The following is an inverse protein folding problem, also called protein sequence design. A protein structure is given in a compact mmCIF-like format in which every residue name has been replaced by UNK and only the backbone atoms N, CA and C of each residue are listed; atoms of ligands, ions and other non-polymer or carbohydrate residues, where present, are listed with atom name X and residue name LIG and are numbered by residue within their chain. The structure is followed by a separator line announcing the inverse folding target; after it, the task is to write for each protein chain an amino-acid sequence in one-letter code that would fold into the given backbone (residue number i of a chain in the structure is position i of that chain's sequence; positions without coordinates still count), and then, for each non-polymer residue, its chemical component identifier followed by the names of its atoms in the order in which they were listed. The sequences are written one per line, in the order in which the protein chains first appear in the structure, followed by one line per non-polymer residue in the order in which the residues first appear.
data_IF_415784677501
#
_entry.id   IF_415784677501
#
_cell.length_a   1.000
_cell.length_b   1.000
_cell.length_c   1.000
_cell.angle_alpha   90.00
_cell.angle_beta   90.00
_cell.angle_gamma   90.00
#
_symmetry.space_group_name_H-M   'P 1'
#
loop_
_entity.id
_entity.type
_entity.pdbx_description
1 polymer ?
#
# COMPACT_ATOMS: atom_id res chain seq x y z
N UNK A 1 11.18 -5.58 21.89
CA UNK A 1 11.50 -6.49 20.91
C UNK A 1 10.78 -8.04 21.31
N UNK A 2 10.24 -9.03 20.77
CA UNK A 2 9.02 -10.15 21.14
C UNK A 2 10.01 -11.24 22.20
N UNK A 3 9.12 -11.98 22.99
CA UNK A 3 10.48 -13.07 22.86
C UNK A 3 9.82 -14.84 22.81
N UNK A 4 9.38 -14.44 21.68
CA UNK A 4 8.68 -15.60 21.10
C UNK A 4 9.20 -15.95 20.04
N UNK A 5 8.72 -17.35 19.11
CA UNK A 5 10.04 -17.43 18.27
C UNK A 5 8.56 -17.47 17.18
N UNK A 6 8.88 -16.64 15.99
CA UNK A 6 7.88 -16.67 14.49
C UNK A 6 7.97 -18.32 14.11
N UNK A 7 6.97 -18.57 13.60
CA UNK A 7 6.52 -19.82 12.86
C UNK A 7 5.56 -19.59 11.13
N UNK A 8 5.07 -18.69 10.79
CA UNK A 8 5.12 -17.98 9.46
C UNK A 8 4.31 -16.50 9.69
N UNK A 9 4.58 -16.03 8.23
CA UNK A 9 4.74 -14.82 8.10
C UNK A 9 3.71 -14.89 7.00
N UNK A 10 2.51 -14.44 6.94
CA UNK A 10 2.11 -14.17 5.55
C UNK A 10 1.51 -12.27 5.09
N UNK A 11 1.88 -12.51 3.99
CA UNK A 11 1.68 -10.55 3.06
C UNK A 11 0.54 -10.82 2.60
N UNK A 12 -0.53 -10.36 2.95
CA UNK A 12 -1.83 -10.05 2.51
C UNK A 12 -2.31 -8.86 1.87
N UNK A 13 -2.13 -8.49 0.30
CA UNK A 13 -1.74 -7.28 -0.33
C UNK A 13 -2.98 -7.14 -1.25
N UNK A 14 -4.10 -7.46 -0.99
CA UNK A 14 -5.17 -7.32 -1.51
C UNK A 14 -6.28 -5.85 -0.76
N UNK A 15 -5.55 -5.50 0.21
CA UNK A 15 -5.98 -4.32 1.32
C UNK A 15 -5.10 -3.04 0.79
N UNK A 16 -4.13 -3.33 0.22
CA UNK A 16 -2.71 -2.40 -0.13
C UNK A 16 -3.93 -0.74 -1.17
N UNK A 17 -3.32 0.57 -0.42
CA UNK A 17 -3.96 1.61 -1.01
C UNK A 17 -4.21 1.44 -2.65
N UNK A 18 -3.46 1.08 -3.21
CA UNK A 18 -3.38 0.72 -5.26
C UNK A 18 -4.15 -0.65 -5.03
N UNK A 19 -4.91 -1.03 -6.30
CA UNK A 19 -5.92 -1.78 -6.13
C UNK A 19 -5.14 -2.94 -7.34
N UNK A 20 -4.95 -4.28 -7.39
CA UNK A 20 -4.82 -5.38 -7.77
C UNK A 20 -3.55 -5.48 -7.71
N UNK A 21 -2.76 -5.20 -6.74
CA UNK A 21 -1.31 -5.62 -6.68
C UNK A 21 -1.14 -7.20 -6.27
N UNK A 22 0.06 -7.66 -7.26
CA UNK A 22 0.06 -9.39 -7.01
C UNK A 22 1.75 -9.58 -6.66
N UNK A 23 2.53 -10.47 -6.50
CA UNK A 23 3.05 -10.98 -6.51
C UNK A 23 3.54 -11.79 -7.87
N UNK A 24 4.50 -11.41 -9.19
CA UNK A 24 4.57 -11.78 -9.76
C UNK A 24 6.13 -12.79 -10.36
N UNK A 25 5.74 -13.63 -9.91
CA UNK A 25 7.58 -14.74 -10.00
C UNK A 25 7.78 -15.38 -11.38
N UNK A 26 6.65 -15.21 -12.23
CA UNK A 26 7.10 -15.62 -13.62
C UNK A 26 6.50 -14.30 -15.19
N UNK A 27 6.12 -13.21 -14.65
CA UNK A 27 5.73 -12.41 -15.77
C UNK A 27 4.91 -12.32 -16.29
N UNK A 28 3.26 -12.56 -15.69
CA UNK A 28 2.19 -12.49 -16.55
C UNK A 28 1.18 -11.66 -16.01
N UNK A 29 1.73 -10.81 -14.74
CA UNK A 29 0.46 -9.79 -14.32
C UNK A 29 0.39 -8.89 -14.66
N UNK A 30 1.75 -8.32 -14.93
CA UNK A 30 1.97 -6.71 -15.51
C UNK A 30 2.72 -6.93 -16.57
N UNK A 31 4.29 -6.72 -16.58
CA UNK A 31 5.09 -6.61 -17.32
C UNK A 31 5.87 -8.28 -17.36
N UNK A 32 6.75 -8.17 -18.84
CA UNK A 32 7.55 -9.34 -18.81
C UNK A 32 8.92 -9.67 -18.00
N UNK A 33 9.09 -8.70 -16.64
CA UNK A 33 9.92 -8.77 -15.97
C UNK A 33 9.25 -9.29 -15.01
N UNK A 34 10.46 -10.34 -14.35
CA UNK A 34 10.16 -11.11 -13.42
C UNK A 34 11.02 -11.60 -12.50
N UNK A 35 10.81 -11.91 -11.43
CA UNK A 35 12.03 -12.22 -9.92
C UNK A 35 11.29 -13.33 -9.45
N UNK A 36 11.73 -15.20 -9.03
CA UNK A 36 10.95 -16.25 -8.01
C UNK A 36 11.19 -15.47 -7.37
N UNK A 37 10.89 -15.71 -5.83
CA UNK A 37 11.01 -15.43 -4.35
C UNK A 37 12.73 -15.98 -3.79
N UNK A 38 13.47 -14.94 -3.95
CA UNK A 38 14.85 -14.91 -3.64
C UNK A 38 15.02 -15.02 -1.76
N UNK A 39 15.46 -15.62 -1.49
CA UNK A 39 15.80 -15.51 -0.14
C UNK A 39 17.60 -14.80 0.23
N UNK A 40 17.42 -13.43 -0.25
CA UNK A 40 18.67 -12.50 -0.11
C UNK A 40 20.18 -12.76 0.83
N UNK A 41 19.22 -13.00 2.64
CA UNK A 41 20.06 -13.30 3.51
C UNK A 41 19.27 -13.97 4.63
N UNK A 42 20.09 -15.00 4.82
CA UNK A 42 19.45 -15.43 5.89
C UNK A 42 19.54 -15.66 7.65
N UNK A 43 19.75 -15.09 8.69
CA UNK A 43 20.28 -15.14 9.80
C UNK A 43 20.22 -16.32 10.81
N UNK A 44 19.60 -17.31 10.02
CA UNK A 44 19.25 -18.61 10.92
C UNK A 44 17.84 -18.53 11.15
N UNK A 45 17.14 -18.23 10.53
CA UNK A 45 15.49 -18.27 10.68
C UNK A 45 15.29 -19.59 10.90
N UNK A 46 15.61 -20.23 9.79
CA UNK A 46 15.33 -21.98 9.63
C UNK A 46 13.78 -21.77 8.94
N UNK A 47 14.18 -20.98 7.40
CA UNK A 47 13.08 -20.81 6.63
C UNK A 47 12.93 -22.20 6.10
N UNK A 48 11.78 -22.30 5.97
CA UNK A 48 10.96 -24.00 5.19
C UNK A 48 10.87 -23.76 3.99
N UNK A 49 11.55 -24.52 2.86
CA UNK A 49 11.38 -24.12 1.62
C UNK A 49 9.74 -24.67 0.78
N UNK A 50 9.38 -24.12 0.11
CA UNK A 50 7.83 -24.88 -0.18
C UNK A 50 6.95 -24.23 -1.12
N UNK A 51 5.61 -24.42 -0.84
CA UNK A 51 4.81 -23.41 -1.70
C UNK A 51 4.62 -21.96 -1.03
N UNK A 52 5.22 -21.06 -1.08
CA UNK A 52 4.75 -19.64 -0.72
C UNK A 52 3.96 -18.87 -1.14
N UNK A 53 3.72 -18.85 -2.22
CA UNK A 53 2.60 -18.21 -2.93
C UNK A 53 0.94 -18.71 -2.75
N UNK A 54 0.62 -17.49 -2.47
CA UNK A 54 -0.97 -18.23 -1.66
C UNK A 54 -1.70 -17.18 -2.75
N UNK A 55 -2.71 -18.27 -3.11
CA UNK A 55 -3.96 -17.50 -3.78
C UNK A 55 -5.24 -17.42 -3.23
N UNK A 56 -4.88 -16.17 -2.64
CA UNK A 56 -6.21 -16.01 -1.42
C UNK A 56 -8.09 -15.98 -2.08
N UNK A 57 -8.89 -16.86 -1.48
CA UNK A 57 -9.95 -17.23 -2.09
C UNK A 57 -10.67 -15.38 -2.95
N UNK A 58 -11.30 -15.53 -4.02
CA UNK A 58 -11.59 -14.72 -5.06
C UNK A 58 -11.55 -15.18 -6.36
N UNK A 59 -11.65 -13.97 -7.22
CA UNK A 59 -11.56 -14.09 -8.87
C UNK A 59 -10.13 -14.10 -8.75
N UNK A 60 -9.34 -14.95 -9.52
CA UNK A 60 -8.32 -15.07 -10.15
C UNK A 60 -7.83 -14.33 -10.59
N UNK A 61 -6.24 -13.93 -10.92
CA UNK A 61 -5.78 -12.27 -11.13
C UNK A 61 -5.65 -12.86 -12.77
N UNK A 62 -5.92 -11.81 -13.35
CA UNK A 62 -5.68 -11.81 -15.03
C UNK A 62 -4.85 -12.48 -15.98
N UNK A 63 -4.84 -13.49 -16.72
CA UNK A 63 -3.06 -13.96 -16.91
C UNK A 63 -2.98 -14.62 -18.96
N UNK A 64 -2.18 -14.25 -19.02
CA UNK A 64 -2.09 -14.31 -20.72
C UNK A 64 -2.56 -15.68 -21.28
N UNK A 65 -2.26 -16.75 -20.72
CA UNK A 65 -2.31 -18.02 -21.00
C UNK A 65 -3.25 -19.05 -20.54
N UNK A 66 -4.81 -18.98 -19.51
CA UNK A 66 -5.79 -19.10 -19.16
C UNK A 66 -5.56 -20.27 -18.12
N UNK A 67 -3.73 -20.44 -17.36
CA UNK A 67 -3.34 -21.55 -16.73
C UNK A 67 -3.43 -21.13 -15.28
N UNK A 68 -4.07 -21.72 -14.64
CA UNK A 68 -4.52 -21.45 -13.32
C UNK A 68 -3.22 -21.10 -12.16
N UNK A 69 -3.07 -19.42 -11.93
CA UNK A 69 -2.19 -19.37 -11.02
C UNK A 69 -0.84 -18.69 -11.54
N UNK A 70 -0.74 -18.35 -13.18
CA UNK A 70 0.34 -17.45 -13.46
C UNK A 70 -0.06 -16.37 -13.57
N UNK A 71 -1.58 -15.44 -13.37
CA UNK A 71 -1.81 -14.07 -13.56
C UNK A 71 -0.75 -13.34 -12.20
N UNK A 72 0.10 -14.04 -11.48
CA UNK A 72 0.68 -13.60 -10.45
C UNK A 72 -0.66 -14.38 -8.80
N UNK A 73 0.08 -13.75 -7.57
CA UNK A 73 -0.76 -14.35 -6.29
C UNK A 73 -0.96 -12.86 -5.39
N UNK A 74 -1.69 -13.28 -4.79
CA UNK A 74 -2.49 -12.19 -3.72
C UNK A 74 -1.77 -12.52 -2.23
N UNK A 75 -0.94 -13.56 -2.27
CA UNK A 75 -0.65 -13.30 -0.84
C UNK A 75 1.10 -14.49 -0.88
N UNK A 76 1.67 -14.02 -0.03
CA UNK A 76 2.90 -14.83 0.37
C UNK A 76 3.45 -15.24 1.63
N UNK A 77 3.34 -16.19 1.46
CA UNK A 77 3.29 -17.10 3.08
C UNK A 77 5.10 -17.62 3.32
N UNK A 78 5.73 -16.93 3.99
CA UNK A 78 6.93 -17.97 4.37
C UNK A 78 6.82 -18.47 6.07
N UNK A 79 7.48 -19.77 5.78
CA UNK A 79 7.41 -20.26 7.40
C UNK A 79 8.80 -20.44 7.55
N UNK A 80 9.08 -21.02 8.74
CA UNK A 80 10.33 -21.05 9.73
C UNK A 80 10.24 -22.21 10.56
N UNK A 81 11.32 -22.42 10.95
CA UNK A 81 11.67 -23.74 12.18
C UNK A 81 12.44 -23.24 13.19
N UNK A 82 13.06 -22.18 13.14
CA UNK A 82 13.92 -21.68 14.18
C UNK A 82 13.88 -19.97 14.28
N UNK A 83 13.02 -19.20 13.65
CA UNK A 83 13.15 -17.77 13.68
C UNK A 83 12.61 -16.79 15.36
N UNK A 84 13.81 -17.10 15.67
CA UNK A 84 13.88 -16.82 17.40
C UNK A 84 14.14 -14.95 17.55
N UNK A 85 13.98 -14.41 18.25
CA UNK A 85 13.77 -13.08 18.68
C UNK A 85 15.65 -12.17 18.01
N UNK A 86 15.99 -11.52 17.37
CA UNK A 86 16.88 -10.89 16.52
C UNK A 86 17.23 -11.24 15.14
N UNK A 87 16.83 -12.45 14.86
CA UNK A 87 16.83 -12.99 13.75
C UNK A 87 16.60 -11.76 12.83
N UNK A 88 17.56 -11.77 11.35
CA UNK A 88 16.55 -11.37 10.28
C UNK A 88 16.50 -12.19 9.09
N UNK A 89 15.51 -11.83 8.01
CA UNK A 89 15.64 -12.21 6.71
C UNK A 89 15.29 -11.26 6.33
N UNK A 90 15.99 -11.39 4.66
CA UNK A 90 15.57 -10.82 3.53
C UNK A 90 15.35 -11.81 2.67
N UNK A 91 14.41 -10.96 1.74
CA UNK A 91 13.87 -11.76 -0.01
C UNK A 91 13.63 -10.57 -0.66
N UNK A 92 13.59 -10.93 -1.99
CA UNK A 92 13.35 -10.13 -2.85
C UNK A 92 12.28 -10.94 -3.99
N UNK A 93 11.25 -10.42 -4.14
CA UNK A 93 10.10 -10.91 -5.59
C UNK A 93 9.83 -9.85 -6.25
N UNK A 94 9.69 -10.47 -7.27
CA UNK A 94 8.75 -9.50 -8.22
C UNK A 94 7.14 -8.83 -8.08
N UNK A 95 6.65 -7.90 -8.60
CA UNK A 95 5.65 -7.50 -8.12
C UNK A 95 4.89 -6.47 -9.18
N UNK A 96 3.81 -6.72 -9.47
CA UNK A 96 3.07 -5.92 -10.69
C UNK A 96 1.48 -5.75 -10.70
N UNK A 97 1.53 -4.68 -10.76
CA UNK A 97 -0.23 -4.71 -10.57
C UNK A 97 -0.89 -5.46 -12.07
N UNK A 98 -1.70 -6.78 -11.50
CA UNK A 98 -2.68 -7.15 -12.61
C UNK A 98 -3.38 -6.23 -13.15
N UNK A 99 -3.81 -5.08 -12.86
CA UNK A 99 -4.82 -4.40 -13.76
C UNK A 99 -4.45 -4.23 -14.81
N UNK A 100 -3.53 -4.51 -15.44
CA UNK A 100 -2.25 -4.31 -16.87
C UNK A 100 -2.12 -5.28 -17.90
N UNK A 101 -2.27 -6.63 -17.47
CA UNK A 101 -2.18 -7.94 -17.82
C UNK A 101 -2.63 -7.73 -19.27
N UNK A 102 -1.64 -8.47 -20.30
CA UNK A 102 -2.38 -8.64 -21.49
C UNK A 102 -1.89 -7.23 -21.92
N UNK A 103 -0.94 -5.96 -21.21
CA UNK A 103 -0.37 -4.89 -22.49
C UNK A 103 1.32 -4.97 -22.52
N UNK A 104 2.05 -4.12 -23.34
CA UNK A 104 2.90 -3.76 -23.04
C UNK A 104 3.08 -2.57 -22.70
N UNK A 105 4.56 -2.53 -22.41
CA UNK A 105 4.96 -1.35 -21.22
C UNK A 105 4.67 -0.11 -22.21
N UNK A 106 4.41 0.03 -23.17
CA UNK A 106 4.66 0.85 -24.27
C UNK A 106 2.84 1.62 -24.60
N UNK A 107 1.85 0.43 -24.31
CA UNK A 107 0.56 0.51 -24.09
C UNK A 107 0.24 1.23 -22.80
N UNK A 108 0.94 0.36 -21.52
CA UNK A 108 0.54 1.16 -20.44
C UNK A 108 1.52 2.25 -20.24
N UNK A 109 2.59 2.69 -20.43
CA UNK A 109 3.17 3.92 -20.26
C UNK A 109 2.28 5.66 -20.39
N UNK A 110 1.22 5.27 -20.69
CA UNK A 110 0.55 7.01 -20.91
C UNK A 110 1.52 7.73 -21.87
N UNK A 111 2.65 7.37 -22.63
CA UNK A 111 2.97 8.15 -23.18
C UNK A 111 4.13 9.19 -22.37
N UNK A 112 4.47 8.47 -21.20
CA UNK A 112 5.53 8.86 -20.21
C UNK A 112 6.31 8.18 -20.49
N UNK A 113 7.86 8.52 -21.10
CA UNK A 113 8.99 7.88 -21.65
C UNK A 113 9.89 7.25 -20.08
N UNK A 114 10.23 6.44 -19.82
CA UNK A 114 11.08 5.59 -18.71
C UNK A 114 10.14 5.64 -17.93
N UNK A 115 8.70 5.46 -17.74
CA UNK A 115 7.70 5.17 -17.18
C UNK A 115 7.97 3.24 -16.96
N UNK A 116 7.61 2.91 -15.70
CA UNK A 116 7.61 1.43 -15.58
C UNK A 116 6.02 0.97 -15.11
N UNK A 117 5.39 1.24 -15.60
CA UNK A 117 4.06 0.90 -15.56
C UNK A 117 3.23 -0.21 -14.79
N UNK A 118 3.87 -1.74 -15.22
CA UNK A 118 4.12 -3.21 -14.39
C UNK A 118 4.95 -3.01 -12.75
N UNK A 119 6.03 -2.62 -12.74
CA UNK A 119 6.82 -2.73 -11.75
C UNK A 119 5.97 -1.94 -10.42
N UNK A 120 5.97 -2.82 -9.26
CA UNK A 120 5.07 -2.45 -7.77
C UNK A 120 6.55 -2.16 -7.10
N UNK A 121 6.22 -0.61 -6.31
CA UNK A 121 7.06 -0.09 -5.29
C UNK A 121 6.45 -0.63 -3.92
N UNK A 122 7.42 -0.78 -3.15
CA UNK A 122 6.77 -1.34 -1.82
C UNK A 122 6.00 -0.10 -1.49
N UNK A 123 6.03 1.63 -1.71
CA UNK A 123 5.38 2.21 -1.03
C UNK A 123 3.98 2.19 -1.43
N UNK A 124 3.47 1.63 -2.96
CA UNK A 124 2.09 1.42 -3.50
C UNK A 124 1.55 -0.45 -2.61
N UNK A 125 2.63 -0.72 -1.77
CA UNK A 125 1.33 -1.64 -0.72
C UNK A 125 1.54 -1.39 0.55
N UNK A 126 1.32 0.09 0.49
CA UNK A 126 0.93 0.78 2.21
C UNK A 126 -0.56 0.44 2.15
N UNK A 127 -0.72 -0.39 3.23
CA UNK A 127 -2.06 -0.76 3.24
C UNK A 127 -2.45 -2.01 3.36
N UNK A 128 -0.92 -3.18 2.78
CA UNK A 128 -1.32 -4.53 2.96
C UNK A 128 -0.96 -5.15 4.12
N UNK A 129 -1.57 -6.23 4.49
CA UNK A 129 -1.20 -6.81 5.89
C UNK A 129 -0.88 -7.70 6.17
N UNK A 130 0.04 -7.56 6.89
CA UNK A 130 1.15 -8.33 7.57
C UNK A 130 0.40 -8.97 8.38
N UNK A 131 0.19 -10.31 8.38
CA UNK A 131 0.11 -11.60 9.86
C UNK A 131 1.27 -12.41 10.23
N UNK A 132 1.69 -12.06 11.40
CA UNK A 132 2.63 -13.15 11.91
C UNK A 132 1.59 -14.41 12.75
N UNK A 133 2.29 -15.55 12.68
CA UNK A 133 1.93 -16.32 13.48
C UNK A 133 3.05 -16.93 14.42
N UNK A 134 2.77 -17.22 15.74
CA UNK A 134 3.85 -17.27 16.62
C UNK A 134 3.89 -18.78 16.90
N UNK A 135 5.01 -19.42 17.38
CA UNK A 135 5.56 -20.85 17.93
C UNK A 135 4.01 -21.30 19.18
N UNK A 136 3.52 -20.78 19.82
CA UNK A 136 2.56 -21.08 20.77
C UNK A 136 1.00 -20.61 19.83
N UNK A 137 0.96 -20.68 18.90
CA UNK A 137 -0.40 -20.38 18.39
C UNK A 137 -0.61 -18.78 18.43
N UNK A 138 -0.67 -17.93 18.91
CA UNK A 138 -0.45 -16.66 19.32
C UNK A 138 -0.28 -15.98 17.75
N UNK A 139 -0.82 -14.77 17.48
CA UNK A 139 -0.75 -14.05 16.25
C UNK A 139 -0.98 -12.48 16.19
N UNK A 140 0.14 -11.90 15.59
CA UNK A 140 0.22 -10.50 15.25
C UNK A 140 -0.64 -10.04 13.93
N UNK A 141 -1.19 -9.15 13.64
CA UNK A 141 -1.18 -8.68 12.40
C UNK A 141 -0.92 -6.67 12.39
N UNK A 142 -0.83 -6.08 11.58
CA UNK A 142 -0.16 -4.70 11.06
C UNK A 142 -0.17 -4.96 9.77
N UNK A 143 -0.89 -4.05 9.23
CA UNK A 143 -0.97 -2.94 7.68
C UNK A 143 0.35 -2.44 7.65
N UNK A 144 0.91 -1.95 6.79
CA UNK A 144 2.33 -1.73 5.71
C UNK A 144 1.86 -0.26 6.08
N UNK A 145 2.77 0.64 6.16
CA UNK A 145 2.40 2.00 6.05
C UNK A 145 4.11 2.42 5.84
N UNK A 146 3.90 3.66 5.14
CA UNK A 146 5.09 4.36 4.72
C UNK A 146 6.17 4.33 5.15
N UNK A 147 7.60 4.07 4.78
CA UNK A 147 8.67 4.21 5.27
C UNK A 147 9.69 5.39 5.56
N UNK A 148 9.06 6.65 4.74
CA UNK A 148 9.49 7.91 4.37
C UNK A 148 10.26 7.79 3.37
N UNK A 149 10.47 6.79 3.09
CA UNK A 149 11.43 6.91 1.85
C UNK A 149 9.98 6.91 0.56
N UNK A 150 10.50 7.55 -1.03
CA UNK A 150 9.41 7.67 -2.03
C UNK A 150 9.23 6.03 -3.22
N UNK A 151 9.70 5.06 -2.11
CA UNK A 151 9.55 3.32 -3.13
C UNK A 151 9.24 2.52 -1.46
N UNK A 152 9.13 2.98 -0.85
CA UNK A 152 9.42 1.88 0.41
C UNK A 152 7.92 1.67 1.30
N UNK A 153 7.85 0.30 1.94
CA UNK A 153 6.75 0.72 3.05
C UNK A 153 7.44 -0.54 4.50
N UNK A 154 6.70 -0.02 5.32
CA UNK A 154 7.46 -1.14 6.49
C UNK A 154 6.05 -0.89 7.82
N UNK A 155 5.88 -2.16 8.69
CA UNK A 155 5.42 -2.04 9.11
C UNK A 155 5.69 -2.96 10.68
N UNK A 156 5.06 -2.51 12.03
CA UNK A 156 5.51 -3.47 13.14
C UNK A 156 4.45 -3.88 13.90
N UNK A 157 4.21 -5.19 13.94
CA UNK A 157 3.38 -6.06 14.10
C UNK A 157 3.93 -6.20 15.26
N UNK A 158 2.57 -6.44 16.31
CA UNK A 158 2.46 -7.08 18.14
C UNK A 158 1.07 -7.87 18.24
N UNK A 159 1.61 -8.82 19.06
CA UNK A 159 0.48 -9.89 19.10
C UNK A 159 -0.84 -9.73 19.62
N UNK A 160 -0.87 -8.55 20.85
CA UNK A 160 -2.37 -8.11 21.30
C UNK A 160 -3.14 -7.19 20.46
N UNK A 161 -2.97 -7.14 19.44
CA UNK A 161 -3.50 -6.35 18.78
C UNK A 161 -4.77 -5.50 19.34
N UNK A 162 -4.96 -4.46 19.05
CA UNK A 162 -6.33 -3.83 19.42
C UNK A 162 -6.18 -2.72 18.67
N UNK A 163 -6.52 -1.89 17.67
CA UNK A 163 -6.39 -0.75 16.81
C UNK A 163 -6.96 0.15 17.99
N UNK A 164 -6.35 1.34 18.17
CA UNK A 164 -6.68 2.55 18.62
C UNK A 164 -7.27 3.09 17.42
N UNK A 165 -8.90 3.79 17.50
CA UNK A 165 -9.32 4.85 16.51
C UNK A 165 -8.55 5.87 16.30
N UNK A 166 -8.37 5.78 15.14
CA UNK A 166 -7.74 7.17 14.32
C UNK A 166 -8.93 7.34 13.31
N UNK A 167 -9.02 8.81 13.00
CA UNK A 167 -9.83 8.86 12.01
C UNK A 167 -9.10 10.00 11.11
N UNK A 168 -9.39 10.08 9.79
CA UNK A 168 -9.02 11.39 8.87
C UNK A 168 -10.18 11.49 8.59
N UNK A 169 -9.79 13.13 8.38
CA UNK A 169 -10.66 13.52 7.31
C UNK A 169 -10.36 14.83 6.55
N UNK A 170 -10.48 14.65 5.32
CA UNK A 170 -10.18 15.64 4.36
C UNK A 170 -11.42 16.57 3.74
N UNK A 171 -11.11 17.93 3.69
CA UNK A 171 -12.34 18.60 3.25
C UNK A 171 -11.69 19.11 1.84
N UNK A 172 -12.71 18.91 0.67
CA UNK A 172 -12.21 19.88 -0.72
C UNK A 172 -13.06 20.64 -0.79
N UNK A 173 -12.93 21.69 -1.89
CA UNK A 173 -14.01 22.44 -2.26
C UNK A 173 -15.37 22.11 -2.56
N UNK A 174 -15.52 20.41 -2.73
CA UNK A 174 -16.77 19.94 -3.30
C UNK A 174 -17.24 19.03 -2.11
N UNK A 175 -16.48 18.73 -0.71
CA UNK A 175 -17.84 18.09 -0.23
C UNK A 175 -16.12 17.61 1.39
N UNK A 176 -16.75 17.34 2.20
CA UNK A 176 -15.76 16.46 3.15
C UNK A 176 -15.96 14.92 3.28
N UNK A 177 -14.69 14.38 3.58
CA UNK A 177 -14.59 12.86 3.10
C UNK A 177 -14.41 12.40 4.59
N UNK A 178 -14.61 11.54 5.02
CA UNK A 178 -14.12 10.72 6.27
C UNK A 178 -14.10 9.44 5.76
N UNK A 179 -12.48 8.95 6.62
CA UNK A 179 -12.17 7.58 6.54
C UNK A 179 -13.26 6.47 7.13
N UNK A 180 -13.18 5.29 6.99
CA UNK A 180 -13.84 3.98 7.22
C UNK A 180 -15.65 4.45 6.93
N UNK A 181 -16.04 5.46 6.06
CA UNK A 181 -16.99 5.97 5.49
C UNK A 181 -16.71 5.10 3.68
N UNK A 182 -17.09 3.96 3.72
CA UNK A 182 -17.23 3.34 2.01
C UNK A 182 -16.61 4.23 1.28
N UNK A 183 -14.88 3.70 1.64
CA UNK A 183 -14.08 4.48 0.64
C UNK A 183 -14.80 5.67 -0.35
N UNK A 184 -15.15 7.35 -0.16
CA UNK A 184 -15.95 8.00 -0.53
C UNK A 184 -14.53 8.64 -1.79
N UNK A 185 -14.99 9.15 -2.96
CA UNK A 185 -14.18 10.07 -3.83
C UNK A 185 -14.80 11.90 -3.61
N UNK A 186 -14.18 12.24 -4.09
CA UNK A 186 -14.14 13.98 -4.48
C UNK A 186 -13.19 14.13 -5.50
N UNK A 187 -13.39 15.51 -5.74
CA UNK A 187 -12.67 16.23 -6.75
C UNK A 187 -11.98 17.27 -5.85
N UNK A 188 -10.72 17.30 -6.44
CA UNK A 188 -10.13 18.62 -6.29
C UNK A 188 -9.08 19.03 -7.49
N UNK A 189 -8.00 20.36 -7.01
CA UNK A 189 -8.03 21.48 -8.58
C UNK A 189 -8.61 22.31 -8.28
N UNK A 190 -9.64 22.63 -7.80
CA UNK A 190 -10.09 24.10 -7.40
C UNK A 190 -9.39 24.77 -6.41
N UNK A 191 -8.83 23.97 -5.35
CA UNK A 191 -8.49 24.19 -4.03
C UNK A 191 -7.91 23.47 -3.03
N UNK A 192 -6.37 23.76 -2.15
CA UNK A 192 -5.71 22.81 -1.58
C UNK A 192 -6.70 21.81 -0.66
N UNK A 193 -6.74 20.84 -0.31
CA UNK A 193 -7.18 19.82 0.46
C UNK A 193 -6.68 20.38 2.09
N UNK A 194 -8.34 20.24 2.93
CA UNK A 194 -7.57 20.54 4.44
C UNK A 194 -7.78 19.29 5.13
N UNK A 195 -6.95 18.86 5.81
CA UNK A 195 -6.90 17.68 6.90
C UNK A 195 -7.08 17.31 7.88
N UNK A 196 -8.07 16.98 8.19
CA UNK A 196 -8.06 16.90 10.43
C UNK A 196 -7.96 15.34 10.59
N UNK A 197 -7.03 15.24 11.81
CA UNK A 197 -6.96 13.90 12.19
C UNK A 197 -7.70 13.80 13.99
N UNK A 198 -8.07 12.52 14.12
CA UNK A 198 -8.69 12.43 15.79
C UNK A 198 -7.61 11.16 15.64
N UNK A 199 -7.91 10.84 16.40
CA UNK A 199 -7.09 9.70 17.90
C UNK A 199 -6.70 9.62 19.05
N UNK A 200 -5.82 8.78 19.37
CA UNK A 200 -5.37 8.68 20.94
C UNK A 200 -4.54 10.30 21.34
N UNK A 201 -4.75 10.81 22.50
CA UNK A 201 -3.96 12.16 22.71
C UNK A 201 -2.78 11.93 22.51
N UNK A 202 -1.20 12.66 22.56
CA UNK A 202 -0.23 12.83 21.72
C UNK A 202 0.17 12.07 20.87
N UNK A 203 -0.45 11.19 20.45
CA UNK A 203 -0.18 9.95 19.42
C UNK A 203 0.36 10.76 18.46
N UNK A 204 1.92 9.63 17.64
CA UNK A 204 2.45 10.31 16.25
C UNK A 204 1.86 9.77 15.39
N UNK A 205 1.33 10.45 14.29
CA UNK A 205 0.67 9.74 13.42
C UNK A 205 1.22 10.27 12.09
N UNK A 206 1.82 9.53 10.89
CA UNK A 206 2.34 9.42 10.16
C UNK A 206 0.93 9.95 8.76
N UNK A 207 1.05 10.39 8.07
CA UNK A 207 0.40 10.91 7.13
C UNK A 207 1.08 10.78 5.57
N UNK A 208 0.62 10.30 4.86
CA UNK A 208 0.74 9.97 3.46
C UNK A 208 -0.18 10.88 2.60
N UNK A 209 0.51 11.59 1.82
CA UNK A 209 -0.29 11.90 0.23
C UNK A 209 0.62 11.39 -0.60
N UNK A 210 -0.50 10.60 -1.42
CA UNK A 210 -0.32 9.96 -2.47
C UNK A 210 -0.57 10.26 -3.72
N UNK A 211 -0.23 10.70 -5.10
CA UNK A 211 -0.45 10.86 -6.09
C UNK A 211 -0.35 9.56 -7.19
N UNK A 212 -1.81 9.65 -7.85
CA UNK A 212 -1.77 8.56 -8.79
C UNK A 212 -2.07 8.75 -9.90
N UNK A 213 -2.36 7.70 -11.11
CA UNK A 213 -2.69 7.83 -12.29
C UNK A 213 -2.71 6.22 -12.84
N UNK A 214 -3.77 5.91 -13.67
CA UNK A 214 -4.02 4.95 -14.16
C UNK A 214 -3.51 4.81 -15.83
N UNK A 215 -2.11 4.65 -15.84
CA UNK A 215 -1.48 4.86 -17.28
C UNK A 215 -1.83 3.85 -18.27
N UNK A 216 -2.56 4.45 -19.34
CA UNK A 216 -2.96 3.72 -20.75
C UNK A 216 -3.31 4.78 -21.40
N UNK A 217 -2.52 4.52 -22.67
CA UNK A 217 -2.38 5.08 -23.86
C UNK A 217 -3.13 4.65 -25.38
N UNK A 218 -3.96 5.70 -25.89
CA UNK A 218 -4.31 5.87 -27.48
C UNK A 218 -5.24 3.98 -27.77
N UNK A 219 -5.93 3.61 -26.79
CA UNK A 219 -7.23 2.57 -27.42
C UNK A 219 -8.12 2.52 -26.04
N UNK A 220 -9.00 3.32 -26.61
CA UNK A 220 -10.17 3.25 -25.39
C UNK A 220 -10.87 2.17 -25.22
N UNK A 221 -11.00 1.02 -25.68
CA UNK A 221 -11.54 -0.20 -25.38
C UNK A 221 -9.92 -0.78 -24.61
N UNK A 222 -8.88 -0.74 -24.68
CA UNK A 222 -8.09 -1.09 -23.67
C UNK A 222 -7.90 -0.35 -22.13
N UNK A 223 -7.91 0.86 -22.60
CA UNK A 223 -7.88 1.91 -21.29
C UNK A 223 -9.91 1.25 -20.45
N UNK A 224 -10.63 1.40 -21.11
CA UNK A 224 -11.86 0.59 -20.24
C UNK A 224 -11.82 -0.84 -19.50
N UNK A 225 -11.34 -1.44 -20.31
CA UNK A 225 -10.99 -3.08 -19.87
C UNK A 225 -9.97 -2.88 -18.52
N UNK A 226 -8.99 -1.90 -18.71
CA UNK A 226 -7.94 -1.55 -17.27
C UNK A 226 -8.64 -0.85 -16.06
N UNK A 227 -9.87 -0.09 -16.58
CA UNK A 227 -10.84 0.72 -15.52
C UNK A 227 -11.89 -0.39 -15.14
N UNK A 228 -12.37 -1.12 -15.50
CA UNK A 228 -12.70 -2.47 -15.34
C UNK A 228 -12.42 -3.75 -14.22
N UNK A 229 -10.98 -3.68 -14.95
CA UNK A 229 -10.15 -4.91 -13.20
C UNK A 229 -10.50 -3.65 -12.15
N UNK A 230 -9.76 -2.27 -12.77
CA UNK A 230 -9.07 -1.55 -11.34
C UNK A 230 -10.56 -1.37 -10.23
N UNK A 231 -11.64 -1.49 -11.22
CA UNK A 231 -13.30 -0.99 -10.67
C UNK A 231 -13.78 -2.01 -9.82
N UNK A 232 -13.43 -3.72 -9.81
CA UNK A 232 -13.46 -4.76 -9.06
C UNK A 232 -12.88 -4.61 -8.37
N UNK A 233 -11.18 -4.14 -7.87
CA UNK A 233 -10.52 -4.44 -6.95
C UNK A 233 -10.49 -3.51 -5.86
N UNK A 234 -11.03 -1.58 -6.72
CA UNK A 234 -10.67 -0.68 -6.22
C UNK A 234 -11.61 0.14 -6.78
N UNK A 235 -12.68 0.30 -6.52
CA UNK A 235 -13.97 0.92 -7.11
C UNK A 235 -13.96 2.42 -7.05
N UNK A 236 -13.62 2.63 -5.49
CA UNK A 236 -13.47 4.09 -5.23
C UNK A 236 -11.94 4.86 -5.80
N UNK A 237 -11.25 4.16 -6.29
CA UNK A 237 -9.50 4.68 -6.76
C UNK A 237 -8.84 3.88 -7.83
N UNK A 238 -9.65 3.78 -8.88
CA UNK A 238 -9.19 2.98 -9.94
C UNK A 238 -7.70 3.55 -10.32
N UNK A 239 -7.12 3.62 -9.40
CA UNK A 239 -5.65 4.01 -9.90
C UNK A 239 -4.20 2.56 -9.56
N UNK A 240 -3.72 2.29 -10.90
CA UNK A 240 -2.42 1.74 -10.29
C UNK A 240 -0.85 1.51 -10.43
N UNK A 241 -0.80 2.85 -10.64
CA UNK A 241 0.63 3.31 -10.48
C UNK A 241 0.86 5.00 -9.37
N UNK A 242 1.81 4.67 -8.72
CA UNK A 242 1.94 5.66 -7.97
C UNK A 242 2.92 6.93 -8.62
N UNK A 243 3.39 8.06 -8.94
CA UNK A 243 4.36 8.98 -9.87
C UNK A 243 4.76 10.01 -8.37
N UNK A 244 4.03 10.13 -7.34
CA UNK A 244 4.90 11.32 -6.14
C UNK A 244 4.24 10.42 -5.26
N UNK A 245 4.54 10.37 -3.57
CA UNK A 245 4.61 9.95 -2.23
C UNK A 245 5.37 11.14 -1.00
N UNK A 246 4.37 11.65 -0.74
CA UNK A 246 4.65 12.81 0.44
C UNK A 246 4.24 12.62 1.88
N UNK A 247 5.25 12.54 2.93
CA UNK A 247 5.19 12.06 4.37
C UNK A 247 5.24 12.88 4.86
N UNK A 248 4.30 13.41 5.75
CA UNK A 248 4.60 14.07 7.06
C UNK A 248 4.22 12.97 8.82
N UNK A 249 4.94 13.27 9.28
CA UNK A 249 4.83 13.11 11.25
C UNK A 249 4.00 14.06 11.45
N UNK A 250 3.13 14.03 12.31
CA UNK A 250 2.17 14.57 13.02
C UNK A 250 2.52 14.31 14.43
N UNK A 251 2.15 15.42 15.49
CA UNK A 251 1.92 14.83 17.13
C UNK A 251 0.45 15.58 17.16
N UNK A 252 -0.61 14.46 17.48
CA UNK A 252 -2.19 14.96 18.16
C UNK A 252 -2.07 15.97 19.29
N UNK A 253 -3.25 16.38 19.35
CA UNK A 253 -2.92 17.73 20.54
C UNK A 253 -3.18 16.85 22.00
N UNK A 254 -3.35 17.13 22.78
CA UNK A 254 -4.24 16.99 24.18
C UNK A 254 -5.55 16.21 24.12
N UNK A 255 -5.78 16.91 23.15
CA UNK A 255 -7.43 16.38 23.18
C UNK A 255 -7.70 15.09 21.96
N UNK A 256 -6.11 14.93 21.70
CA UNK A 256 -6.47 13.72 20.31
C UNK A 256 -6.81 14.13 18.91
N UNK A 257 -7.02 15.30 19.13
CA UNK A 257 -7.06 16.22 17.58
C UNK A 257 -5.79 17.24 17.21
N UNK A 258 -5.57 17.12 15.38
CA UNK A 258 -4.56 18.19 14.89
C UNK A 258 -5.35 18.42 13.41
N UNK A 259 -4.80 19.61 13.30
CA UNK A 259 -5.13 19.82 11.58
C UNK A 259 -3.87 20.48 10.77
N UNK A 260 -3.96 19.76 9.74
CA UNK A 260 -2.75 20.16 8.78
C UNK A 260 -2.65 21.66 8.04
N UNK A 261 -1.90 22.29 8.02
CA UNK A 261 -2.10 23.60 7.33
C UNK A 261 -1.92 23.38 5.93
N UNK A 262 -2.00 24.33 5.27
CA UNK A 262 -2.25 24.08 3.78
C UNK A 262 -1.60 24.27 2.83
N UNK A 263 0.10 23.98 3.68
CA UNK A 263 1.08 23.89 3.30
C UNK A 263 1.69 22.66 3.27
N UNK A 264 1.32 22.01 4.00
CA UNK A 264 1.71 20.56 4.29
C UNK A 264 1.99 19.57 3.37
N UNK A 265 2.15 19.53 1.86
CA UNK A 265 2.00 18.94 1.06
C UNK A 265 2.43 19.97 0.05
N UNK A 266 3.04 19.25 -1.31
CA UNK A 266 2.70 20.41 -2.66
C UNK A 266 1.93 19.50 -3.40
N UNK A 267 1.36 20.12 -3.95
CA UNK A 267 0.15 19.70 -4.78
C UNK A 267 0.07 20.03 -6.44
N UNK A 268 0.73 20.78 -6.63
CA UNK A 268 1.19 21.74 -8.08
C UNK A 268 2.78 20.76 -8.65
N UNK A 269 3.02 19.83 -7.89
CA UNK A 269 4.30 19.40 -8.58
C UNK A 269 4.58 18.11 -7.92
N UNK A 270 5.70 17.30 -8.34
CA UNK A 270 6.48 16.18 -7.36
C UNK A 270 6.98 16.70 -6.34
N UNK A 271 7.69 15.94 -5.41
CA UNK A 271 8.38 16.32 -4.08
C UNK A 271 9.75 16.52 -4.89
N UNK A 272 10.18 15.80 -5.65
CA UNK A 272 11.76 15.98 -6.49
C UNK A 272 11.72 16.75 -7.81
N UNK A 273 10.82 16.93 -7.80
CA UNK A 273 10.64 17.42 -9.54
C UNK A 273 10.80 16.54 -11.09
N UNK A 274 11.40 15.51 -10.49
CA UNK A 274 11.58 14.25 -11.00
C UNK A 274 10.58 13.66 -12.08
N UNK A 275 9.52 13.79 -12.26
CA UNK A 275 8.21 13.88 -12.99
C UNK A 275 7.59 14.82 -13.40
N UNK A 276 7.77 15.97 -14.15
CA UNK A 276 7.07 16.56 -14.98
C UNK A 276 6.09 15.79 -16.07
N UNK A 277 4.17 15.82 -15.93
CA UNK A 277 3.44 16.13 -17.05
C UNK A 277 2.47 16.75 -17.02
N UNK A 278 1.92 17.40 -17.70
CA UNK A 278 0.29 17.75 -18.18
C UNK A 278 -0.68 17.15 -17.03
N UNK A 279 -1.13 18.41 -16.23
CA UNK A 279 -2.40 18.06 -15.43
C UNK A 279 -1.56 17.03 -14.39
N UNK A 280 -0.57 16.91 -13.91
CA UNK A 280 0.12 15.95 -12.84
C UNK A 280 -1.07 17.10 -11.34
N UNK A 281 -1.11 18.11 -11.22
CA UNK A 281 -1.81 19.21 -10.32
C UNK A 281 -3.32 18.68 -10.17
N UNK A 282 -3.76 17.75 -10.95
CA UNK A 282 -5.27 17.18 -11.34
C UNK A 282 -5.25 16.00 -11.66
N UNK A 283 -4.13 15.00 -11.13
CA UNK A 283 -4.31 13.77 -11.02
C UNK A 283 -4.89 13.11 -9.38
N UNK A 284 -5.57 12.13 -9.83
CA UNK A 284 -6.50 11.45 -8.39
C UNK A 284 -5.33 11.47 -6.87
N UNK A 285 -5.51 11.48 -5.90
CA UNK A 285 -4.75 11.27 -4.41
C UNK A 285 -5.28 10.82 -3.60
N UNK A 286 -4.58 9.79 -2.67
CA UNK A 286 -4.89 9.54 -1.71
C UNK A 286 -4.29 10.03 -0.75
N UNK A 287 -5.23 10.05 0.54
CA UNK A 287 -4.48 10.30 2.14
C UNK A 287 -4.56 8.86 2.73
N UNK A 288 -3.31 8.62 3.17
CA UNK A 288 -3.19 7.33 4.42
C UNK A 288 -2.76 8.11 5.81
N UNK A 289 -3.84 7.53 6.62
CA UNK A 289 -2.91 7.91 8.24
C UNK A 289 -2.82 6.78 8.73
N UNK A 290 -1.70 6.87 9.43
CA UNK A 290 -1.41 6.14 10.33
C UNK A 290 -0.75 6.07 11.51
N UNK A 291 -1.06 5.40 12.78
CA UNK A 291 -0.74 6.03 14.20
C UNK A 291 0.59 5.05 14.31
N UNK A 292 1.79 5.67 14.59
CA UNK A 292 2.91 5.38 14.12
C UNK A 292 3.26 5.34 15.63
N UNK A 293 3.03 6.27 16.46
CA UNK A 293 3.36 6.38 17.96
C UNK A 293 2.71 7.05 19.31
N UNK A 294 2.34 6.37 19.99
CA UNK A 294 1.30 6.52 21.34
C UNK A 294 1.91 6.39 22.58
N UNK A 295 2.00 7.76 23.56
CA UNK A 295 2.67 7.69 25.15
C UNK A 295 1.50 7.42 25.92
N UNK A 296 0.52 6.51 25.72
CA UNK A 296 -0.28 6.09 26.77
C UNK A 296 -0.12 5.37 28.11
N UNK A 297 -0.11 6.35 29.21
CA UNK A 297 1.07 5.67 30.23
C UNK A 297 0.39 4.17 30.53
N UNK A 298 -0.83 4.07 29.93
CA UNK A 298 -1.09 2.27 30.37
C UNK A 298 -0.64 1.56 29.76
N UNK A 299 0.52 1.75 28.50
CA UNK A 299 0.67 0.04 28.35
C UNK A 299 2.00 1.10 27.18
N UNK A 300 3.13 -0.13 27.35
CA UNK A 300 4.19 0.17 26.65
C UNK A 300 3.49 -0.22 24.80
N UNK A 301 3.87 0.51 24.23
CA UNK A 301 3.87 0.41 22.84
C UNK A 301 2.83 -0.30 22.08
N UNK A 302 1.63 0.18 21.24
CA UNK A 302 0.46 -0.27 20.76
C UNK A 302 1.23 -0.47 19.43
N UNK A 303 0.93 -1.10 18.23
CA UNK A 303 0.72 -1.72 16.95
C UNK A 303 -0.34 -0.45 16.80
N UNK A 304 -0.30 1.24 16.03
CA UNK A 304 -0.44 1.01 15.00
C UNK A 304 -1.07 1.04 13.87
N UNK A 305 -1.75 0.62 14.15
CA UNK A 305 -2.56 -0.16 12.83
C UNK A 305 -4.45 0.44 12.29
N UNK A 306 -4.66 1.39 12.26
CA UNK A 306 -5.67 1.94 11.59
C UNK A 306 -4.58 2.58 10.16
N UNK A 307 -5.07 2.04 8.60
CA UNK A 307 -4.45 2.76 7.85
C UNK A 307 -6.16 3.20 7.96
N UNK A 308 -6.13 4.33 8.10
CA UNK A 308 -7.38 5.19 7.34
C UNK A 308 -6.92 6.05 6.16
N UNK A 309 -7.70 5.86 5.17
CA UNK A 309 -7.90 5.97 3.51
C UNK A 309 -8.88 7.16 3.47
N UNK A 310 -8.72 8.33 2.41
CA UNK A 310 -9.91 9.00 2.03
C UNK A 310 -9.11 8.97 -0.03
N UNK A 311 -9.70 8.78 -0.68
CA UNK A 311 -9.67 9.06 -1.93
C UNK A 311 -10.51 10.72 -2.63
N UNK A 312 -9.41 10.69 -3.35
CA UNK A 312 -9.42 12.56 -4.11
C UNK A 312 -9.40 12.09 -5.54
N UNK A 313 -10.41 12.26 -6.74
CA UNK A 313 -10.21 12.04 -7.89
C UNK A 313 -9.77 13.62 -8.04
N UNK A 314 -9.41 13.98 -9.59
CA UNK A 314 -9.47 15.44 -10.28
C UNK A 314 -11.00 16.02 -10.50
#
# INVERSE_FOLDING_TARGET
MGSKNIVAVFLDVTSATFGDMVFDPFGFAGDDVSKPLTIDVDEGTGFVSGDYYYKIPGEPPVHAQHVNGTGGYRGLLMQFSTFSAGKKISFSIDMDCNSIALTTQDEARQGILNWDAGGVSGAELIGAILHVVFEDGSRARSPLHSDTSNAGAMTEAMECYSPLPLSLTVTTRDGIFQSGENERTGRYGAGVPRIKLRGPPLGKVRVSLMKAFQPVNGDASLQAIIEERLHTHQASWPVNALFDIQTIDVILGEDGQTSLCNDAFVYDRTEDNDIVFTGMDTKPIAFTANLISSTSPARKAYPLSAVERVFVLA
#
